data_IF_681731284925
#
_entry.id   IF_681731284925
#
_cell.length_a   1.000
_cell.length_b   1.000
_cell.length_c   1.000
_cell.angle_alpha   90.00
_cell.angle_beta   90.00
_cell.angle_gamma   90.00
#
_symmetry.space_group_name_H-M   'P 1'
#
loop_
_entity.id
_entity.type
_entity.pdbx_description
1 polymer ?
#
# COMPACT_ATOMS: atom_id res chain seq x y z
N UNK A 1 17.46 -2.35 -22.75
CA UNK A 1 17.53 -2.55 -21.29
C UNK A 1 16.20 -2.47 -21.20
N UNK A 2 15.38 -4.10 -21.64
CA UNK A 2 14.05 -4.40 -21.55
C UNK A 2 12.93 -3.53 -20.64
N UNK A 3 12.35 -2.92 -20.91
CA UNK A 3 11.03 -2.33 -19.43
C UNK A 3 10.23 -3.48 -19.55
N UNK A 4 10.66 -4.51 -18.36
CA UNK A 4 9.90 -5.53 -18.21
C UNK A 4 8.50 -4.67 -17.46
N UNK A 5 7.42 -4.99 -18.78
CA UNK A 5 6.02 -4.77 -18.66
C UNK A 5 5.45 -5.42 -17.63
N UNK A 6 4.94 -4.20 -16.57
CA UNK A 6 4.61 -4.57 -14.71
C UNK A 6 3.24 -4.91 -15.53
N UNK A 7 3.18 -6.50 -15.42
CA UNK A 7 1.60 -6.82 -15.55
C UNK A 7 0.98 -7.09 -13.95
N UNK A 8 -0.24 -6.39 -14.20
CA UNK A 8 -0.76 -6.64 -12.69
C UNK A 8 -1.63 -7.93 -12.94
N UNK A 9 -1.21 -9.12 -12.24
CA UNK A 9 -2.26 -10.28 -12.35
C UNK A 9 -3.69 -9.77 -11.69
N UNK A 10 -4.93 -10.51 -12.28
CA UNK A 10 -6.00 -9.94 -11.72
C UNK A 10 -7.23 -11.51 -11.55
N UNK A 11 -7.29 -12.03 -10.37
CA UNK A 11 -7.99 -13.17 -10.49
C UNK A 11 -9.32 -12.81 -8.99
N UNK A 12 -9.90 -14.04 -9.30
CA UNK A 12 -11.57 -14.01 -8.48
C UNK A 12 -11.12 -15.28 -7.47
N UNK A 13 -11.13 -14.29 -6.32
CA UNK A 13 -11.13 -15.26 -4.79
C UNK A 13 -12.42 -14.96 -4.38
N UNK A 14 -13.21 -16.26 -4.48
CA UNK A 14 -14.71 -16.44 -4.27
C UNK A 14 -15.41 -15.15 -4.95
N UNK A 15 -15.90 -14.28 -4.19
CA UNK A 15 -17.08 -13.05 -4.68
C UNK A 15 -16.00 -11.54 -5.09
N UNK A 16 -14.69 -11.98 -4.24
CA UNK A 16 -13.44 -10.85 -4.24
C UNK A 16 -12.53 -10.69 -5.50
N UNK A 17 -12.63 -9.24 -6.26
CA UNK A 17 -11.78 -9.63 -7.25
C UNK A 17 -10.37 -8.95 -7.06
N UNK A 18 -9.41 -10.17 -7.20
CA UNK A 18 -8.02 -9.63 -6.25
C UNK A 18 -6.78 -9.14 -7.40
N UNK A 19 -6.75 -7.70 -7.05
CA UNK A 19 -5.23 -7.19 -7.47
C UNK A 19 -4.33 -7.54 -7.07
N UNK A 20 -3.00 -8.39 -8.43
CA UNK A 20 -2.04 -8.67 -7.24
C UNK A 20 -0.56 -8.21 -8.42
N UNK A 21 0.73 -7.55 -7.62
CA UNK A 21 1.54 -6.52 -8.31
C UNK A 21 2.64 -7.66 -8.67
N UNK A 22 2.60 -8.90 -7.97
CA UNK A 22 3.20 -9.65 -7.96
C UNK A 22 4.52 -9.41 -6.34
N UNK A 23 5.89 -10.04 -6.84
CA UNK A 23 6.90 -9.44 -5.94
C UNK A 23 7.35 -8.24 -5.76
N UNK A 24 6.98 -7.62 -5.01
CA UNK A 24 7.19 -5.96 -5.34
C UNK A 24 6.89 -6.03 -3.66
N UNK A 25 8.34 -5.01 -3.54
CA UNK A 25 8.70 -4.63 -2.04
C UNK A 25 8.34 -2.95 -1.95
N UNK A 26 8.50 -2.22 -3.19
CA UNK A 26 8.13 -0.84 -2.79
C UNK A 26 7.52 -0.72 -4.14
N UNK A 27 5.91 0.56 -4.17
CA UNK A 27 5.47 0.94 -5.18
C UNK A 27 5.66 2.09 -5.35
N UNK A 28 5.85 2.47 -6.40
CA UNK A 28 6.19 3.65 -6.84
C UNK A 28 4.97 4.46 -7.58
N UNK A 29 5.08 5.81 -8.33
CA UNK A 29 3.52 6.63 -8.98
C UNK A 29 3.17 5.97 -10.30
N UNK A 30 4.27 4.81 -10.96
CA UNK A 30 3.50 3.93 -12.18
C UNK A 30 3.03 3.12 -11.50
N UNK A 31 3.11 2.37 -10.13
CA UNK A 31 2.72 1.14 -9.80
C UNK A 31 1.18 2.09 -9.37
N UNK A 32 1.35 3.00 -8.59
CA UNK A 32 -0.08 3.59 -8.44
C UNK A 32 -0.82 4.03 -9.47
N UNK A 33 -0.52 4.61 -10.51
CA UNK A 33 -1.22 4.63 -11.44
C UNK A 33 -1.96 3.25 -12.44
N UNK A 34 -0.75 2.12 -12.55
CA UNK A 34 -1.24 0.87 -12.79
C UNK A 34 -2.96 0.07 -11.63
N UNK A 35 -2.38 0.46 -10.57
CA UNK A 35 -3.31 0.45 -9.25
C UNK A 35 -4.73 0.82 -9.58
N UNK A 36 -4.49 2.14 -10.01
CA UNK A 36 -5.60 3.00 -10.39
C UNK A 36 -6.56 3.01 -11.25
N UNK A 37 -5.97 2.61 -12.82
CA UNK A 37 -6.48 1.98 -13.92
C UNK A 37 -7.15 0.98 -13.88
N UNK A 38 -6.59 0.23 -13.07
CA UNK A 38 -7.18 -1.42 -12.72
C UNK A 38 -8.21 -1.11 -12.32
N UNK A 39 -8.83 -0.39 -10.94
CA UNK A 39 -9.56 -0.18 -10.12
C UNK A 39 -10.90 0.18 -11.09
N UNK A 40 -10.70 1.43 -11.73
CA UNK A 40 -11.48 1.95 -12.89
C UNK A 40 -11.91 1.08 -13.89
N UNK A 41 -11.14 0.06 -14.55
CA UNK A 41 -11.27 -0.98 -15.72
C UNK A 41 -12.44 -2.08 -14.52
N UNK A 42 -12.29 -2.48 -13.59
CA UNK A 42 -12.73 -3.86 -12.61
C UNK A 42 -14.45 -2.76 -11.79
N UNK A 43 -13.95 -1.60 -11.32
CA UNK A 43 -15.47 -0.99 -10.95
C UNK A 43 -16.20 -0.18 -11.55
N UNK A 44 -15.72 0.26 -12.56
CA UNK A 44 -16.78 1.10 -13.57
C UNK A 44 -17.02 0.15 -14.86
N UNK A 45 -16.36 -0.10 -15.55
CA UNK A 45 -16.39 -1.08 -17.04
C UNK A 45 -17.10 -2.75 -16.60
N UNK A 46 -16.54 -3.31 -15.33
CA UNK A 46 -17.10 -4.26 -15.04
C UNK A 46 -17.92 -5.18 -14.15
N UNK A 47 -18.00 -3.77 -13.49
CA UNK A 47 -19.14 -3.60 -11.93
C UNK A 47 -18.84 -4.63 -11.06
N UNK A 48 -17.65 -4.57 -10.57
CA UNK A 48 -16.91 -5.16 -9.52
C UNK A 48 -16.87 -4.00 -8.16
N UNK A 49 -17.81 -4.96 -7.14
CA UNK A 49 -17.89 -4.19 -5.79
C UNK A 49 -17.47 -4.54 -4.21
N UNK A 50 -16.93 -5.89 -4.95
CA UNK A 50 -15.47 -6.20 -4.09
C UNK A 50 -14.66 -6.52 -4.51
N UNK A 51 -13.28 -5.60 -4.29
CA UNK A 51 -12.31 -5.86 -4.98
C UNK A 51 -11.29 -6.00 -3.52
N UNK A 52 -10.17 -6.98 -3.94
CA UNK A 52 -8.72 -7.30 -3.18
C UNK A 52 -7.35 -6.44 -3.78
N UNK A 53 -6.67 -6.54 -2.51
CA UNK A 53 -5.50 -5.93 -3.22
C UNK A 53 -4.42 -6.83 -2.34
N UNK A 54 -3.55 -7.48 -3.14
CA UNK A 54 -2.72 -8.65 -2.44
C UNK A 54 -1.38 -7.75 -1.89
N UNK A 55 -1.06 -7.35 -0.76
CA UNK A 55 -0.14 -7.08 -0.28
C UNK A 55 1.08 -8.10 0.10
N UNK A 56 1.27 -9.06 -0.07
CA UNK A 56 1.70 -10.45 0.15
C UNK A 56 3.90 -9.94 0.30
N UNK A 57 3.98 -9.27 -1.15
CA UNK A 57 5.64 -9.06 -1.17
C UNK A 57 5.98 -7.43 -0.68
N UNK A 58 4.53 -5.96 -0.55
CA UNK A 58 4.98 -4.54 -0.76
C UNK A 58 5.60 -4.76 0.83
N UNK A 59 6.67 -3.94 1.12
CA UNK A 59 7.07 -3.22 2.51
C UNK A 59 6.55 -1.96 2.59
N UNK A 60 6.52 -1.29 1.86
CA UNK A 60 6.47 0.03 1.70
C UNK A 60 5.28 0.75 0.69
N UNK A 61 4.44 1.49 1.17
CA UNK A 61 3.50 2.02 0.28
C UNK A 61 3.10 3.48 0.46
N UNK A 62 3.45 4.44 -0.72
CA UNK A 62 3.17 5.70 -0.89
C UNK A 62 1.62 5.86 0.20
N UNK A 63 1.24 6.96 0.97
CA UNK A 63 -0.07 7.46 1.09
C UNK A 63 -0.64 7.86 0.18
N UNK A 64 -0.73 8.19 -0.62
CA UNK A 64 -1.96 8.51 -1.77
C UNK A 64 -2.42 6.53 -2.31
N UNK A 65 -1.45 5.71 -2.11
CA UNK A 65 -2.77 4.44 -2.22
C UNK A 65 -4.03 4.20 -1.56
N UNK A 66 -3.53 5.00 0.02
CA UNK A 66 -5.16 4.37 0.46
C UNK A 66 -6.29 5.55 0.44
N UNK A 67 -5.62 7.23 -0.23
CA UNK A 67 -6.87 8.11 -0.37
C UNK A 67 -7.76 7.35 -1.61
N UNK A 68 -6.76 6.89 -2.43
CA UNK A 68 -7.40 6.42 -3.66
C UNK A 68 -8.32 4.61 -3.39
N UNK A 69 -8.08 3.92 -2.56
CA UNK A 69 -8.91 2.86 -2.03
C UNK A 69 -10.09 3.84 -1.11
N UNK A 70 -9.72 4.74 -0.79
CA UNK A 70 -10.85 5.39 0.61
C UNK A 70 -12.02 6.18 -0.80
N UNK A 71 -11.81 6.15 -1.87
CA UNK A 71 -12.26 7.28 -2.75
C UNK A 71 -13.43 5.97 -3.40
N UNK A 72 -12.93 5.07 -3.22
CA UNK A 72 -13.45 3.73 -4.01
C UNK A 72 -14.70 3.39 -2.46
N UNK A 73 -14.10 2.95 -1.78
CA UNK A 73 -14.97 2.76 -0.66
C UNK A 73 -16.09 3.83 0.12
N UNK A 74 -15.73 5.08 -0.21
CA UNK A 74 -17.01 5.71 -0.30
C UNK A 74 -18.10 5.85 -0.76
N UNK A 75 -18.01 5.75 -2.07
CA UNK A 75 -18.29 4.96 -3.40
C UNK A 75 -19.32 3.67 -3.10
N UNK A 76 -19.59 3.25 -2.22
CA UNK A 76 -20.33 1.77 -1.68
C UNK A 76 -19.04 0.50 -2.17
N UNK A 77 -17.72 0.42 -2.65
CA UNK A 77 -17.11 -0.70 -2.96
C UNK A 77 -16.32 -1.12 -1.73
N UNK A 78 -16.47 -2.77 -1.65
CA UNK A 78 -15.93 -3.23 -0.39
C UNK A 78 -14.55 -3.70 -0.71
N UNK A 79 -13.88 -2.65 0.05
CA UNK A 79 -12.08 -2.96 -0.17
C UNK A 79 -11.27 -3.96 0.80
N UNK A 80 -10.53 -4.45 0.04
CA UNK A 80 -9.88 -5.79 1.01
C UNK A 80 -8.29 -5.60 0.98
N UNK A 81 -7.38 -5.53 2.03
CA UNK A 81 -5.81 -5.52 1.85
C UNK A 81 -5.87 -6.99 1.82
N UNK A 82 -5.12 -8.20 1.81
CA UNK A 82 -4.69 -9.08 1.68
C UNK A 82 -3.53 -9.54 1.99
N UNK A 83 -3.24 -10.63 3.31
CA UNK A 83 -2.05 -10.34 3.49
C UNK A 83 -0.85 -9.45 3.68
N UNK A 84 -1.41 -8.66 4.50
CA UNK A 84 -0.05 -6.95 4.42
C UNK A 84 0.79 -7.48 5.35
N UNK A 85 2.27 -7.14 4.82
CA UNK A 85 3.14 -7.29 5.69
C UNK A 85 3.26 -6.47 7.18
N UNK A 86 4.26 -7.01 7.80
CA UNK A 86 4.02 -6.53 9.57
C UNK A 86 3.97 -5.37 9.85
N UNK A 87 4.80 -4.63 9.17
CA UNK A 87 5.40 -3.22 8.83
C UNK A 87 4.40 -1.99 8.21
N UNK A 88 3.41 -2.48 6.93
CA UNK A 88 2.35 -2.25 6.42
C UNK A 88 0.92 -1.75 7.91
N UNK A 89 1.26 -3.28 8.70
CA UNK A 89 0.38 -3.39 9.89
C UNK A 89 0.57 -2.40 10.65
N UNK A 90 1.82 -2.18 10.98
CA UNK A 90 1.80 -0.71 12.19
C UNK A 90 1.73 0.68 11.41
N UNK A 91 1.18 0.87 10.34
CA UNK A 91 1.23 2.00 10.11
C UNK A 91 -0.30 3.05 10.42
N UNK A 92 0.09 4.20 10.55
CA UNK A 92 -1.00 4.71 11.20
C UNK A 92 -2.55 4.51 10.72
N UNK A 93 -2.58 4.98 9.45
CA UNK A 93 -3.75 4.71 8.72
C UNK A 93 -4.58 3.20 8.75
N UNK A 94 -3.38 2.16 8.71
CA UNK A 94 -3.53 0.86 8.71
C UNK A 94 -4.27 0.82 9.61
N UNK A 95 -3.86 0.80 11.23
CA UNK A 95 -4.60 0.54 12.71
C UNK A 95 -6.06 1.62 12.70
N UNK A 96 -5.94 2.55 11.79
CA UNK A 96 -7.25 3.42 12.27
C UNK A 96 -8.51 2.84 11.28
N UNK A 97 -8.50 2.64 10.10
CA UNK A 97 -9.38 2.02 8.83
C UNK A 97 -9.17 0.53 8.37
N UNK A 98 -8.67 0.00 8.91
CA UNK A 98 -8.47 -1.79 8.50
C UNK A 98 -9.18 -2.60 9.51
N UNK A 99 -9.77 -2.99 9.30
CA UNK A 99 -10.55 -4.34 10.54
C UNK A 99 -9.82 -5.42 9.76
N UNK A 100 -9.47 -6.18 10.71
CA UNK A 100 -9.11 -7.48 10.87
C UNK A 100 -10.17 -8.80 10.69
N UNK A 101 -10.05 -9.41 9.16
CA UNK A 101 -10.90 -10.16 9.40
C UNK A 101 -10.05 -11.58 9.47
N UNK A 102 -10.54 -12.95 9.05
CA UNK A 102 -9.85 -14.30 9.13
C UNK A 102 -8.78 -14.14 7.78
N UNK A 103 -8.00 -15.23 7.83
CA UNK A 103 -7.06 -15.46 6.96
C UNK A 103 -5.76 -14.28 6.75
N UNK A 104 -5.27 -13.23 7.71
CA UNK A 104 -4.98 -12.31 7.46
C UNK A 104 -5.28 -11.77 6.12
N UNK A 105 -6.72 -11.49 6.20
CA UNK A 105 -7.27 -10.56 5.41
C UNK A 105 -7.73 -9.25 6.07
N UNK A 106 -8.13 -8.05 5.68
CA UNK A 106 -8.49 -6.90 6.41
C UNK A 106 -9.13 -6.19 4.96
N UNK A 107 -10.17 -5.89 5.83
CA UNK A 107 -11.00 -4.66 5.47
C UNK A 107 -11.37 -3.31 5.72
N UNK A 108 -11.62 -2.63 4.79
CA UNK A 108 -11.19 -0.79 4.99
C UNK A 108 -12.62 -0.62 5.60
N UNK A 109 -12.44 0.81 6.67
CA UNK A 109 -13.62 0.89 7.58
C UNK A 109 -13.87 2.55 6.86
N UNK A 110 -14.50 3.25 6.99
CA UNK A 110 -14.95 4.53 6.73
C UNK A 110 -14.94 5.62 8.21
N UNK A 111 -15.13 4.80 9.13
CA UNK A 111 -14.93 5.54 10.31
C UNK A 111 -13.49 4.58 11.22
N UNK A 112 -13.10 5.70 11.89
CA UNK A 112 -11.91 5.62 12.61
C UNK A 112 -11.90 4.28 13.99
N UNK A 113 -11.54 3.36 14.40
CA UNK A 113 -11.52 2.38 15.10
C UNK A 113 -10.46 2.67 16.59
N UNK A 114 -9.90 3.50 16.32
CA UNK A 114 -8.95 3.89 17.86
C UNK A 114 -9.12 5.59 18.02
N UNK A 115 -9.58 5.81 19.29
CA UNK A 115 -8.88 6.89 19.73
C UNK A 115 -7.88 6.92 20.43
N UNK A 116 -7.08 7.92 18.95
CA UNK A 116 -5.08 7.68 19.80
C UNK A 116 -5.17 8.00 20.91
N UNK A 117 -4.64 7.56 22.08
CA UNK A 117 -3.38 8.02 22.70
C UNK A 117 -2.32 8.31 22.11
N UNK A 118 -1.78 9.57 21.95
CA UNK A 118 -0.30 10.25 21.14
C UNK A 118 0.49 9.46 22.01
N UNK A 119 1.10 7.94 21.62
CA UNK A 119 2.12 7.42 22.32
C UNK A 119 2.82 7.17 21.02
N UNK A 120 3.02 8.07 20.08
CA UNK A 120 3.76 8.52 18.97
C UNK A 120 4.59 9.44 18.26
N UNK A 121 5.52 9.50 19.18
CA UNK A 121 6.62 11.01 18.64
C UNK A 121 7.26 10.21 17.39
N UNK A 122 7.23 9.96 15.91
CA UNK A 122 7.77 9.65 14.99
C UNK A 122 9.46 10.34 15.14
N UNK A 123 10.06 9.61 15.87
CA UNK A 123 11.91 9.25 15.81
C UNK A 123 12.33 8.96 13.93
N UNK A 124 12.09 10.04 13.21
CA UNK A 124 12.57 9.79 12.14
C UNK A 124 14.07 10.23 11.98
N UNK A 125 15.09 9.58 12.99
CA UNK A 125 16.60 9.95 12.77
C UNK A 125 17.32 9.12 12.40
N UNK A 126 17.09 7.68 12.27
CA UNK A 126 17.95 6.59 12.63
C UNK A 126 18.59 5.83 11.22
N UNK A 127 17.97 6.31 10.21
CA UNK A 127 18.80 5.56 8.97
C UNK A 127 18.99 6.26 7.78
N UNK A 128 19.37 7.50 8.18
CA UNK A 128 19.73 8.60 6.64
C UNK A 128 21.46 8.64 6.88
N UNK A 129 21.42 9.23 7.86
CA UNK A 129 23.51 9.48 8.57
C UNK A 129 24.23 8.39 8.46
N UNK A 130 24.09 7.18 8.29
CA UNK A 130 25.10 6.28 8.03
C UNK A 130 26.02 6.08 7.10
N UNK A 131 25.17 6.54 5.45
CA UNK A 131 25.90 6.08 4.37
C UNK A 131 26.41 7.21 3.74
N UNK A 132 25.82 8.75 4.39
CA UNK A 132 26.68 9.85 3.53
C UNK A 132 27.90 10.35 4.60
N UNK A 133 28.38 9.73 5.83
CA UNK A 133 29.95 10.33 6.90
C UNK A 133 30.98 9.67 5.85
N UNK A 134 31.02 8.68 5.33
CA UNK A 134 32.02 7.70 4.62
C UNK A 134 32.97 8.01 3.15
N UNK A 135 32.27 9.57 3.06
CA UNK A 135 32.89 10.07 1.32
C UNK A 135 33.46 11.44 1.65
N UNK A 136 34.33 11.81 2.22
CA UNK A 136 34.78 13.07 1.93
C UNK A 136 36.00 12.62 1.73
N UNK A 137 36.70 13.04 0.50
CA UNK A 137 38.64 13.12 0.28
C UNK A 137 38.87 14.38 0.75
N UNK A 138 39.77 14.19 1.28
CA UNK A 138 40.68 15.57 2.06
C UNK A 138 41.25 15.91 0.79
N UNK A 139 40.39 17.50 0.67
CA UNK A 139 41.16 18.01 -0.01
C UNK A 139 42.12 19.17 0.58
N UNK A 140 43.24 18.85 0.89
CA UNK A 140 44.26 19.42 1.37
C UNK A 140 45.32 20.55 0.06
N UNK A 141 44.71 21.84 0.21
CA UNK A 141 45.42 22.77 -0.46
C UNK A 141 45.72 24.22 0.41
N UNK A 142 46.84 24.18 1.26
CA UNK A 142 47.95 25.45 0.64
C UNK A 142 47.76 26.97 0.73
#
# INVERSE_FOLDING_TARGET
>A
MATKRKRMNVYEAGEVTVMDLGAMDIWDGADLALIRDTLVLLIQREGRRKIGVDMSHVKYIPSGFFGMLFDWKDRGVEMYLLDPQPNVRKMLWFRQFAERLMNNAWRLTSETQEELTPDGVGHWEDEIEDEMLRTEPAYRAR
#
